data_IF_942204727359
#
_entry.id   IF_942204727359
#
_cell.length_a   1.000
_cell.length_b   1.000
_cell.length_c   1.000
_cell.angle_alpha   90.00
_cell.angle_beta   90.00
_cell.angle_gamma   90.00
#
_symmetry.space_group_name_H-M   'P 1'
#
loop_
_entity.id
_entity.type
_entity.pdbx_description
1 polymer ?
#
# COMPACT_ATOMS: atom_id res chain seq x y z
N UNK A 1 -14.50 3.38 3.87
CA UNK A 1 -13.30 3.81 2.67
C UNK A 1 -12.36 2.74 2.32
N UNK A 2 -12.63 1.85 1.08
CA UNK A 2 -11.14 1.55 0.19
C UNK A 2 -10.45 2.32 -0.62
N UNK A 3 -9.22 2.13 -0.06
CA UNK A 3 -8.23 2.77 -0.79
C UNK A 3 -6.84 1.99 -1.03
N UNK A 4 -6.07 2.22 -2.38
CA UNK A 4 -4.77 1.98 -2.66
C UNK A 4 -3.90 3.62 -2.82
N UNK A 5 -2.88 3.54 -1.99
CA UNK A 5 -2.46 4.70 -1.88
C UNK A 5 -1.29 4.55 -3.20
N UNK A 6 -1.07 3.51 -3.46
CA UNK A 6 0.16 2.56 -4.83
C UNK A 6 -0.85 2.99 -5.98
N UNK A 7 -1.97 3.61 -5.65
CA UNK A 7 -2.84 3.99 -7.19
C UNK A 7 -3.16 3.40 -8.45
N UNK A 8 -2.44 2.02 -8.55
CA UNK A 8 -2.46 1.04 -9.52
C UNK A 8 -1.95 -0.15 -9.06
N UNK A 9 -2.47 -1.32 -10.35
CA UNK A 9 -1.91 -2.32 -10.01
C UNK A 9 -0.12 -2.37 -10.37
N UNK A 10 0.13 -3.73 -9.92
CA UNK A 10 1.85 -3.90 -10.00
C UNK A 10 2.14 -4.82 -11.04
N UNK A 11 2.76 -4.10 -11.63
CA UNK A 11 3.54 -4.82 -13.26
C UNK A 11 4.84 -4.35 -13.09
N UNK A 12 5.59 -4.97 -14.01
CA UNK A 12 7.15 -4.57 -14.58
C UNK A 12 6.76 -2.80 -14.94
N UNK A 13 6.19 -2.14 -15.59
CA UNK A 13 5.96 -1.41 -16.28
C UNK A 13 5.95 0.36 -15.03
N UNK A 14 4.88 -0.34 -13.81
CA UNK A 14 4.49 0.39 -13.14
C UNK A 14 5.16 0.62 -11.95
N UNK A 15 5.86 -0.70 -11.50
CA UNK A 15 7.27 -0.79 -10.74
C UNK A 15 8.57 0.11 -10.99
N UNK A 16 8.47 -0.01 -12.23
CA UNK A 16 10.04 1.12 -12.83
C UNK A 16 9.61 2.61 -12.85
N UNK A 17 8.29 2.70 -12.90
CA UNK A 17 7.80 4.67 -12.87
C UNK A 17 7.50 4.65 -11.32
N UNK A 18 7.01 3.61 -10.53
CA UNK A 18 6.97 3.93 -9.15
C UNK A 18 8.63 4.07 -8.38
N UNK A 19 9.80 2.63 -8.96
CA UNK A 19 11.10 3.45 -8.19
C UNK A 19 11.72 4.43 -8.96
N UNK A 20 11.36 4.73 -10.21
CA UNK A 20 11.22 6.28 -10.66
C UNK A 20 11.11 7.77 -10.06
N UNK A 21 9.68 6.94 -9.50
CA UNK A 21 9.46 8.32 -8.21
C UNK A 21 9.59 8.26 -6.89
N UNK A 22 9.61 7.47 -6.77
CA UNK A 22 11.13 7.13 -5.36
C UNK A 22 12.39 7.62 -5.25
N UNK A 23 12.99 7.36 -6.36
CA UNK A 23 14.18 8.28 -6.51
C UNK A 23 14.30 9.60 -6.66
N UNK A 24 13.24 10.49 -7.04
CA UNK A 24 13.23 11.95 -6.70
C UNK A 24 13.09 12.05 -5.27
N UNK A 25 12.41 11.14 -4.84
CA UNK A 25 12.00 11.80 -3.06
C UNK A 25 13.34 11.33 -2.25
N UNK A 26 13.27 12.32 -1.47
CA UNK A 26 14.94 12.21 -0.39
C UNK A 26 14.18 11.15 0.76
N UNK A 27 13.28 11.18 1.32
CA UNK A 27 12.48 9.93 2.32
C UNK A 27 12.31 8.97 2.13
N UNK A 28 11.94 8.09 0.69
CA UNK A 28 12.12 7.09 0.19
C UNK A 28 13.71 5.72 0.41
N UNK A 29 13.05 5.15 0.64
CA UNK A 29 14.57 3.76 0.40
C UNK A 29 14.38 3.00 -0.97
N UNK A 30 15.56 2.75 -1.29
CA UNK A 30 15.58 2.58 -2.70
C UNK A 30 14.57 1.06 -2.94
N UNK A 31 14.36 1.24 -4.40
CA UNK A 31 13.14 0.09 -4.99
C UNK A 31 12.86 -0.70 -4.27
N UNK A 32 11.63 -1.00 -4.74
CA UNK A 32 10.38 -2.22 -4.08
C UNK A 32 10.40 -3.16 -5.56
N UNK A 33 10.65 -4.56 -4.78
CA UNK A 33 10.07 -5.46 -5.68
C UNK A 33 9.11 -5.87 -6.06
N UNK A 34 8.26 -6.03 -4.29
CA UNK A 34 6.86 -6.78 -4.47
C UNK A 34 6.12 -5.72 -3.91
N UNK A 35 6.22 -4.40 -3.72
CA UNK A 35 4.92 -3.06 -3.90
C UNK A 35 5.39 -2.14 -4.50
N UNK A 36 4.63 -1.66 -4.99
CA UNK A 36 4.64 -0.33 -5.23
C UNK A 36 4.45 1.12 -4.35
N UNK A 37 5.41 1.88 -4.44
CA UNK A 37 5.46 2.48 -3.45
C UNK A 37 4.35 3.51 -3.14
N UNK A 38 3.66 4.30 -2.28
CA UNK A 38 2.34 4.88 -1.95
C UNK A 38 2.52 6.49 -2.03
N UNK A 39 1.56 6.90 -2.64
CA UNK A 39 1.36 7.92 -3.13
C UNK A 39 0.81 8.94 -1.73
N UNK A 40 1.41 10.20 -1.03
CA UNK A 40 1.20 10.72 0.53
C UNK A 40 0.13 11.32 0.34
N UNK A 41 -0.13 12.27 -0.91
CA UNK A 41 -0.93 13.28 -0.57
C UNK A 41 -2.36 13.21 -0.65
N UNK A 42 -2.92 12.09 -1.32
CA UNK A 42 -4.32 12.05 -1.29
C UNK A 42 -4.32 11.41 -0.26
N UNK A 43 -3.92 10.40 0.23
CA UNK A 43 -3.96 9.93 1.66
C UNK A 43 -3.82 11.10 2.79
N UNK A 44 -2.82 11.60 3.07
CA UNK A 44 -2.70 12.69 4.18
C UNK A 44 -4.07 13.35 4.18
N UNK A 45 -4.23 13.86 2.96
CA UNK A 45 -6.01 14.58 2.88
C UNK A 45 -7.24 13.72 3.42
N UNK A 46 -7.08 12.40 2.87
CA UNK A 46 -8.52 11.88 3.65
C UNK A 46 -8.11 11.56 4.89
N UNK A 47 -7.40 11.20 5.54
CA UNK A 47 -6.96 10.65 6.75
C UNK A 47 -7.58 11.84 7.81
N UNK A 48 -7.03 13.76 7.56
CA UNK A 48 -7.31 14.72 8.21
C UNK A 48 -8.71 15.07 7.98
N UNK A 49 -9.25 14.91 6.66
CA UNK A 49 -10.85 15.65 6.35
C UNK A 49 -11.55 14.32 7.33
N UNK A 50 -11.38 12.83 7.55
CA UNK A 50 -12.20 11.81 8.08
C UNK A 50 -11.65 12.38 9.27
N UNK A 51 -10.94 12.59 10.02
CA UNK A 51 -10.34 13.25 10.89
C UNK A 51 -11.50 14.24 11.60
N UNK A 52 -11.57 15.46 10.87
CA UNK A 52 -11.95 16.35 11.45
C UNK A 52 -13.66 16.10 11.35
N UNK A 53 -14.18 15.27 10.59
CA UNK A 53 -15.46 15.20 10.34
C UNK A 53 -16.14 14.26 11.15
N UNK A 54 -15.37 13.92 12.18
CA UNK A 54 -15.26 12.54 13.15
C UNK A 54 -15.91 11.49 12.81
N UNK A 55 -15.46 10.96 11.38
CA UNK A 55 -15.65 9.91 11.06
C UNK A 55 -14.86 8.57 10.70
N UNK A 56 -13.88 8.53 11.35
CA UNK A 56 -12.56 7.61 11.41
C UNK A 56 -12.52 6.83 12.71
N UNK A 57 -13.28 5.59 12.64
CA UNK A 57 -12.63 5.14 13.67
C UNK A 57 -11.08 4.44 13.96
N UNK A 58 -10.78 3.61 12.87
CA UNK A 58 -9.73 3.27 12.44
C UNK A 58 -9.06 3.03 11.09
N UNK A 59 -8.04 2.33 11.11
CA UNK A 59 -7.38 2.13 9.81
C UNK A 59 -6.94 0.50 10.08
N UNK A 60 -7.95 -0.26 8.96
CA UNK A 60 -7.47 -1.49 8.60
C UNK A 60 -6.68 -1.65 7.41
N UNK A 61 -5.82 -2.53 7.61
CA UNK A 61 -4.07 -2.13 6.75
C UNK A 61 -4.00 -3.87 6.15
N UNK A 62 -4.39 -3.80 5.20
CA UNK A 62 -4.51 -5.08 4.46
C UNK A 62 -3.11 -5.46 3.58
N UNK A 63 -2.93 -6.64 3.25
CA UNK A 63 -1.48 -7.26 2.32
C UNK A 63 -2.26 -8.52 1.99
N UNK A 64 -1.79 -8.67 0.60
CA UNK A 64 -2.17 -9.98 0.38
C UNK A 64 -0.88 -10.11 -0.53
N UNK A 65 -0.76 -11.35 -0.49
CA UNK A 65 0.34 -12.04 -1.25
C UNK A 65 -0.35 -13.09 -1.64
N UNK A 66 0.16 -13.82 -3.24
CA UNK A 66 -0.17 -14.47 -3.74
C UNK A 66 1.48 -15.61 -4.27
N UNK A 67 0.43 -16.93 -4.02
CA UNK A 67 1.98 -17.88 -4.09
C UNK A 67 1.48 -18.91 -6.26
N UNK A 68 2.26 -18.16 -6.23
CA UNK A 68 2.65 -19.30 -7.72
C UNK A 68 2.03 -18.25 -8.73
N UNK A 69 0.82 -18.16 -9.03
CA UNK A 69 0.39 -17.42 -10.45
C UNK A 69 0.06 -15.81 -9.66
N UNK A 70 0.44 -15.05 -10.00
CA UNK A 70 -0.17 -13.67 -9.60
C UNK A 70 -0.98 -13.14 -10.99
N UNK A 71 -2.30 -13.21 -10.43
CA UNK A 71 -3.41 -12.48 -11.70
C UNK A 71 -2.69 -11.28 -11.95
N UNK A 72 -2.17 -10.77 -13.15
CA UNK A 72 -2.01 -9.44 -13.69
C UNK A 72 -3.15 -8.93 -13.84
N UNK A 73 -4.37 -9.70 -14.84
CA UNK A 73 -5.75 -8.94 -15.38
C UNK A 73 -6.87 -9.72 -14.41
N UNK A 74 -8.15 -8.91 -14.41
CA UNK A 74 -9.65 -9.66 -13.61
C UNK A 74 -9.55 -10.82 -15.04
N UNK A 75 -9.16 -11.13 -16.06
CA UNK A 75 -9.64 -11.75 -16.93
C UNK A 75 -8.66 -12.93 -16.83
N UNK A 76 -7.62 -13.34 -16.41
CA UNK A 76 -6.83 -14.52 -15.97
C UNK A 76 -7.47 -15.03 -14.72
N UNK A 77 -8.18 -14.48 -13.61
CA UNK A 77 -9.42 -15.24 -12.79
C UNK A 77 -10.24 -16.29 -13.70
N UNK A 78 -10.95 -15.32 -14.85
CA UNK A 78 -11.63 -16.21 -15.78
C UNK A 78 -11.04 -17.36 -16.34
N UNK A 79 -9.90 -17.32 -16.77
CA UNK A 79 -9.24 -18.13 -17.21
C UNK A 79 -8.70 -19.13 -15.96
N UNK A 80 -9.14 -19.02 -14.82
CA UNK A 80 -8.85 -20.59 -14.06
C UNK A 80 -7.57 -20.06 -13.68
N UNK A 81 -6.62 -19.33 -14.08
CA UNK A 81 -5.11 -18.41 -13.52
C UNK A 81 -5.59 -18.13 -12.46
N UNK A 82 -5.81 -19.07 -11.03
CA UNK A 82 -5.97 -18.43 -10.24
C UNK A 82 -4.68 -18.87 -9.02
N UNK A 83 -4.31 -18.02 -8.11
CA UNK A 83 -3.11 -18.72 -7.19
C UNK A 83 -3.46 -20.01 -6.63
N UNK A 84 -2.60 -20.66 -6.08
CA UNK A 84 -2.74 -21.97 -5.74
C UNK A 84 -2.92 -21.60 -4.09
N UNK A 85 -2.09 -20.26 -3.60
CA UNK A 85 -2.63 -19.85 -1.96
C UNK A 85 -2.51 -18.65 -2.07
N UNK A 86 -2.77 -18.37 -1.34
CA UNK A 86 -3.80 -16.79 -1.05
C UNK A 86 -3.48 -16.37 0.42
N UNK A 87 -2.54 -15.23 0.79
CA UNK A 87 -2.38 -15.11 2.08
C UNK A 87 -2.84 -13.78 2.40
N UNK A 88 -3.53 -13.41 3.60
CA UNK A 88 -4.05 -12.07 4.17
C UNK A 88 -3.38 -11.92 5.20
N UNK A 89 -2.41 -10.68 5.10
CA UNK A 89 -2.02 -9.81 6.30
C UNK A 89 -3.05 -9.34 6.88
N UNK A 90 -3.64 -8.66 7.74
CA UNK A 90 -4.36 -7.19 8.25
C UNK A 90 -3.89 -6.93 9.50
N UNK A 91 -4.13 -5.80 9.83
CA UNK A 91 -3.20 -5.14 11.08
C UNK A 91 -3.94 -3.96 10.83
N UNK A 92 -4.80 -3.83 11.97
CA UNK A 92 -5.98 -2.37 12.40
C UNK A 92 -4.56 -1.22 13.29
N UNK A 93 -5.31 -0.30 13.07
CA UNK A 93 -4.97 1.46 13.75
C UNK A 93 -5.86 1.46 14.05
N UNK A 94 -5.93 1.96 15.53
CA UNK A 94 -7.18 2.80 15.78
C UNK A 94 -6.68 4.05 15.97
N UNK A 95 -7.61 4.76 15.70
CA UNK A 95 -7.59 6.86 15.40
C UNK A 95 -6.36 7.28 16.28
N UNK A 96 -6.22 7.10 17.89
CA UNK A 96 -5.63 7.51 18.32
C UNK A 96 -4.09 7.25 18.33
N UNK A 97 -3.73 5.94 17.90
CA UNK A 97 -2.47 5.77 17.42
C UNK A 97 -1.72 6.30 16.62
N UNK A 98 -2.55 6.63 15.20
CA UNK A 98 -2.55 7.20 14.33
C UNK A 98 -1.80 9.05 14.46
N UNK A 99 -0.73 9.19 13.40
CA UNK A 99 0.16 10.44 13.58
C UNK A 99 -0.79 11.51 13.53
N UNK A 100 -0.03 12.87 13.82
CA UNK A 100 -1.32 14.33 13.74
C UNK A 100 -0.89 14.92 12.57
N UNK A 101 0.74 15.08 12.14
CA UNK A 101 1.13 15.97 11.25
C UNK A 101 1.24 15.21 9.79
N UNK A 102 0.95 16.17 9.20
CA UNK A 102 1.44 16.10 7.65
C UNK A 102 2.64 14.97 7.83
N UNK A 103 3.46 16.09 8.16
CA UNK A 103 4.79 14.77 7.57
C UNK A 103 4.94 13.51 8.67
N UNK A 104 4.54 13.52 9.98
CA UNK A 104 4.22 12.32 10.41
C UNK A 104 3.65 11.23 10.07
N UNK A 105 2.26 11.85 9.36
CA UNK A 105 1.35 10.59 8.48
C UNK A 105 1.66 10.55 6.86
N UNK A 106 2.98 10.90 6.64
CA UNK A 106 3.85 10.56 5.14
C UNK A 106 4.91 9.23 5.86
N UNK A 107 5.25 10.06 7.01
CA UNK A 107 6.85 8.90 7.53
C UNK A 107 5.89 7.70 8.21
N UNK A 108 4.78 7.55 8.59
CA UNK A 108 4.09 6.12 8.87
C UNK A 108 3.76 5.44 7.71
N UNK A 109 2.92 6.24 6.62
CA UNK A 109 2.23 5.42 5.60
C UNK A 109 3.44 4.58 4.28
N UNK A 110 4.76 5.35 4.45
CA UNK A 110 5.86 4.82 4.14
C UNK A 110 6.39 3.73 4.72
N UNK A 111 6.62 3.74 5.93
CA UNK A 111 7.06 2.99 7.00
C UNK A 111 5.92 1.31 6.95
N UNK A 112 5.11 1.80 6.73
CA UNK A 112 3.78 0.42 6.12
C UNK A 112 4.09 0.04 4.78
N UNK A 113 4.92 0.62 3.66
CA UNK A 113 4.84 -0.12 2.61
C UNK A 113 6.28 -0.96 2.62
N UNK A 114 6.78 -0.32 3.72
CA UNK A 114 8.67 -1.10 3.63
C UNK A 114 8.17 -2.43 4.13
N UNK A 115 7.49 -2.37 5.47
CA UNK A 115 7.06 -3.84 6.20
C UNK A 115 6.13 -3.97 5.30
N UNK A 116 5.17 -3.88 4.09
CA UNK A 116 4.66 -4.89 3.53
C UNK A 116 5.85 -5.42 2.27
N UNK A 117 6.46 -4.76 1.94
CA UNK A 117 7.52 -5.02 0.88
C UNK A 117 8.59 -6.11 1.50
N UNK A 118 8.91 -6.08 2.75
CA UNK A 118 9.84 -6.99 3.60
C UNK A 118 9.03 -7.94 3.66
N UNK A 119 7.49 -8.38 4.52
CA UNK A 119 7.17 -9.00 4.40
C UNK A 119 6.38 -10.15 3.17
N UNK A 120 5.95 -9.62 2.70
CA UNK A 120 5.91 -10.24 1.42
C UNK A 120 7.36 -10.85 0.06
N UNK A 121 9.21 -10.55 0.99
CA UNK A 121 9.89 -11.13 0.17
C UNK A 121 10.10 -12.78 0.94
N UNK A 122 9.16 -12.84 2.63
CA UNK A 122 9.52 -14.03 3.50
C UNK A 122 8.47 -14.76 2.88
#
# INVERSE_FOLDING_TARGET
ILIFPEGTNLTEQTKIKSNEYAAKQTSFNASYEYCLHPRLNGFKFLLNSMRSEEILDAIDDVTIGYEGAIPEAEIDLLKGHIPSIIHFHVKRYDLDTLPRTDEEIGEWLQSRWEQKENHLKE
#
